data_IF_121230058846
#
_entry.id   IF_121230058846
#
_cell.length_a   1.000
_cell.length_b   1.000
_cell.length_c   1.000
_cell.angle_alpha   90.00
_cell.angle_beta   90.00
_cell.angle_gamma   90.00
#
_symmetry.space_group_name_H-M   'P 1'
#
loop_
_entity.id
_entity.type
_entity.pdbx_description
1 polymer ?
#
# COMPACT_ATOMS: atom_id res chain seq x y z
N UNK A 1 -27.70 21.11 -30.77
CA UNK A 1 -25.57 21.08 -30.22
C UNK A 1 -25.55 19.70 -30.62
N UNK A 2 -24.37 19.97 -31.60
CA UNK A 2 -23.57 18.92 -32.23
C UNK A 2 -23.36 17.84 -31.13
N UNK A 3 -23.39 16.95 -31.55
CA UNK A 3 -22.88 15.51 -30.61
C UNK A 3 -21.56 15.00 -30.77
N UNK A 4 -20.71 15.70 -31.80
CA UNK A 4 -19.46 15.08 -32.20
C UNK A 4 -18.74 15.73 -30.74
N UNK A 5 -18.27 14.70 -29.77
CA UNK A 5 -17.29 15.00 -28.90
C UNK A 5 -15.96 15.36 -29.16
N UNK A 6 -15.51 17.05 -28.75
CA UNK A 6 -14.12 17.32 -28.72
C UNK A 6 -13.00 16.38 -28.48
N UNK A 7 -12.27 16.33 -29.63
CA UNK A 7 -11.10 15.42 -29.59
C UNK A 7 -9.78 15.46 -28.48
N UNK A 8 -10.27 16.59 -27.74
CA UNK A 8 -8.86 17.27 -26.71
C UNK A 8 -9.88 15.99 -25.52
N UNK A 9 -11.36 15.52 -25.50
CA UNK A 9 -11.23 15.14 -24.24
C UNK A 9 -11.17 13.89 -24.43
N UNK A 10 -11.21 12.97 -25.59
CA UNK A 10 -11.34 12.12 -26.07
C UNK A 10 -9.20 11.21 -25.73
N UNK A 11 -8.63 12.61 -26.37
CA UNK A 11 -7.27 12.39 -25.74
C UNK A 11 -7.21 12.28 -24.84
N UNK A 12 -7.92 13.25 -23.48
CA UNK A 12 -7.63 13.61 -22.16
C UNK A 12 -7.55 11.99 -21.51
N UNK A 13 -9.05 11.61 -21.94
CA UNK A 13 -8.63 10.29 -21.12
C UNK A 13 -7.76 9.02 -21.42
N UNK A 14 -7.23 8.99 -22.45
CA UNK A 14 -6.29 8.28 -22.85
C UNK A 14 -5.21 7.86 -21.76
N UNK A 15 -5.03 9.62 -21.26
CA UNK A 15 -3.51 9.77 -20.33
C UNK A 15 -4.17 9.60 -18.42
N UNK A 16 -3.24 8.97 -17.97
CA UNK A 16 -3.36 8.57 -16.66
C UNK A 16 -4.04 10.61 -15.91
N UNK A 17 -4.95 10.07 -15.07
CA UNK A 17 -5.64 11.37 -14.59
C UNK A 17 -5.14 11.18 -13.32
N UNK A 18 -4.12 12.28 -12.96
CA UNK A 18 -3.55 12.94 -11.68
C UNK A 18 -4.41 12.80 -10.67
N UNK A 19 -5.58 13.85 -11.20
CA UNK A 19 -6.57 14.20 -10.32
C UNK A 19 -7.59 13.10 -9.44
N UNK A 20 -7.20 11.48 -10.24
CA UNK A 20 -8.00 10.45 -9.59
C UNK A 20 -7.84 10.28 -8.01
N UNK A 21 -6.05 10.62 -7.30
CA UNK A 21 -6.32 10.40 -6.27
C UNK A 21 -6.52 11.64 -5.43
N UNK A 22 -7.73 11.49 -4.43
CA UNK A 22 -8.02 12.00 -2.94
C UNK A 22 -7.22 13.38 -2.84
N UNK A 23 -7.57 14.44 -2.67
CA UNK A 23 -6.73 15.34 -1.98
C UNK A 23 -6.44 15.57 -1.25
N UNK A 24 -7.22 14.65 -0.10
CA UNK A 24 -6.75 14.18 1.17
C UNK A 24 -5.84 13.02 1.51
N UNK A 25 -5.81 12.18 0.69
CA UNK A 25 -4.95 11.15 0.14
C UNK A 25 -3.90 11.80 -0.10
N UNK A 26 -3.01 12.47 -0.84
CA UNK A 26 -2.05 12.86 -0.88
C UNK A 26 -1.41 13.54 0.18
N UNK A 27 -2.17 14.83 1.05
CA UNK A 27 -1.86 15.83 2.03
C UNK A 27 -1.07 14.31 2.81
N UNK A 28 -1.80 13.52 3.23
CA UNK A 28 -1.22 12.14 4.27
C UNK A 28 -0.38 11.97 3.94
N UNK A 29 0.04 11.19 2.48
CA UNK A 29 0.99 10.83 1.71
C UNK A 29 1.90 11.75 2.08
N UNK A 30 1.85 12.62 1.59
CA UNK A 30 2.90 13.69 2.05
C UNK A 30 3.49 13.58 3.21
N UNK A 31 2.85 13.90 4.60
CA UNK A 31 3.01 14.03 5.38
C UNK A 31 3.97 12.84 6.20
N UNK A 32 3.21 12.20 5.79
CA UNK A 32 3.66 10.44 6.17
C UNK A 32 5.59 10.77 5.52
N UNK A 33 5.84 10.75 4.28
CA UNK A 33 6.89 11.04 4.03
C UNK A 33 7.85 12.11 4.42
N UNK A 34 7.02 13.01 5.03
CA UNK A 34 7.78 14.27 5.89
C UNK A 34 8.58 13.96 7.34
N UNK A 35 7.73 12.76 7.58
CA UNK A 35 7.82 11.97 9.02
C UNK A 35 8.86 11.14 8.95
N UNK A 36 9.02 10.57 7.86
CA UNK A 36 10.44 9.71 7.23
C UNK A 36 11.43 10.63 6.88
N UNK A 37 11.11 11.50 6.26
CA UNK A 37 12.75 12.13 5.95
C UNK A 37 13.06 13.07 7.10
N UNK A 38 12.48 13.42 8.26
CA UNK A 38 13.00 13.58 9.41
C UNK A 38 13.84 12.46 10.03
N UNK A 39 13.86 11.28 9.74
CA UNK A 39 14.47 9.81 10.29
C UNK A 39 15.69 9.82 9.23
N UNK A 40 15.60 9.93 8.07
CA UNK A 40 16.40 8.74 7.07
C UNK A 40 16.50 9.93 5.67
N UNK A 41 16.02 11.00 5.99
CA UNK A 41 16.37 12.01 4.38
C UNK A 41 15.32 11.94 3.60
N UNK A 42 14.80 12.64 2.62
CA UNK A 42 13.91 12.87 1.42
C UNK A 42 14.36 11.81 0.28
N UNK A 43 13.53 10.72 -0.05
CA UNK A 43 13.71 9.43 -1.21
C UNK A 43 15.25 8.97 -0.42
N UNK A 44 15.63 8.33 0.27
CA UNK A 44 17.22 8.41 0.63
C UNK A 44 17.09 6.51 0.06
N UNK A 45 16.04 5.97 -0.27
CA UNK A 45 15.46 4.67 -0.72
C UNK A 45 16.10 4.27 -2.20
N UNK A 46 16.14 5.57 -2.91
CA UNK A 46 16.76 6.15 -4.33
C UNK A 46 18.33 5.75 -4.36
N UNK A 47 19.23 6.46 -3.01
CA UNK A 47 20.16 6.07 -3.10
C UNK A 47 20.98 4.75 -2.59
N UNK A 48 20.12 4.46 -1.70
CA UNK A 48 20.74 3.09 -0.56
C UNK A 48 19.46 1.75 -1.26
N UNK A 49 19.79 0.99 -1.48
CA UNK A 49 19.28 -0.16 -1.69
C UNK A 49 18.24 -0.43 -0.31
N UNK A 50 16.99 -0.88 -0.39
CA UNK A 50 16.01 -1.32 0.73
C UNK A 50 15.76 -2.69 0.04
N UNK A 51 15.45 -3.85 1.23
CA UNK A 51 15.06 -5.54 1.11
C UNK A 51 13.52 -4.60 1.14
N UNK A 52 12.62 -5.67 0.12
CA UNK A 52 11.61 -5.88 0.58
C UNK A 52 10.51 -6.58 1.78
N UNK A 53 11.35 -7.06 2.01
CA UNK A 53 10.93 -7.70 3.76
C UNK A 53 10.94 -6.52 4.84
N UNK A 54 11.91 -5.87 5.12
CA UNK A 54 11.99 -4.23 5.91
C UNK A 54 10.90 -3.79 5.54
N UNK A 55 10.34 -3.59 4.91
CA UNK A 55 8.89 -2.91 4.04
C UNK A 55 7.52 -3.43 4.22
N UNK A 56 7.46 -4.91 3.81
CA UNK A 56 6.52 -5.30 4.28
C UNK A 56 5.85 -6.07 5.78
N UNK A 57 6.96 -6.00 6.97
CA UNK A 57 6.89 -5.92 8.21
C UNK A 57 5.90 -4.64 8.65
N UNK A 58 6.30 -3.42 8.72
CA UNK A 58 5.44 -2.34 8.74
C UNK A 58 4.36 -2.41 8.18
N UNK A 59 4.47 -2.81 6.74
CA UNK A 59 3.08 -2.90 5.98
C UNK A 59 1.67 -3.66 6.84
N UNK A 60 2.05 -4.61 7.22
CA UNK A 60 1.18 -5.72 8.02
C UNK A 60 0.43 -4.91 9.44
N UNK A 61 1.85 -4.75 10.14
CA UNK A 61 1.50 -3.52 11.33
C UNK A 61 0.74 -2.48 11.10
N UNK A 62 1.01 -1.61 10.26
CA UNK A 62 -0.04 -0.79 10.48
C UNK A 62 -1.78 -1.22 10.01
N UNK A 63 -1.57 -2.08 8.69
CA UNK A 63 -2.78 -2.61 8.21
C UNK A 63 -3.31 -3.47 9.52
N UNK A 64 -2.32 -5.07 10.24
CA UNK A 64 -3.50 -4.75 11.15
C UNK A 64 -3.53 -3.91 12.63
N UNK A 65 -3.09 -2.84 12.97
CA UNK A 65 -3.73 -2.17 13.96
C UNK A 65 -4.72 -1.06 13.30
N UNK A 66 -4.91 -0.95 12.18
CA UNK A 66 -6.28 -0.28 11.70
C UNK A 66 -7.22 -1.41 11.37
N UNK A 67 -7.11 -2.26 11.38
CA UNK A 67 -7.87 -3.87 11.10
C UNK A 67 -8.71 -3.94 12.37
N UNK A 68 -7.63 -3.83 13.75
CA UNK A 68 -8.15 -4.02 15.26
C UNK A 68 -8.78 -2.45 15.48
N UNK A 69 -9.03 -1.05 14.85
CA UNK A 69 -10.08 -0.30 15.37
C UNK A 69 -8.84 1.12 16.04
N UNK A 70 -7.46 0.63 15.47
CA UNK A 70 -6.42 1.55 15.84
C UNK A 70 -6.45 2.94 14.83
N UNK A 71 -6.83 3.97 14.89
CA UNK A 71 -7.08 4.71 13.39
C UNK A 71 -5.64 5.84 13.19
N UNK A 72 -5.23 5.96 14.36
CA UNK A 72 -3.99 6.52 14.65
C UNK A 72 -2.53 5.84 14.89
N UNK A 73 -1.65 6.02 14.52
CA UNK A 73 -0.57 5.87 14.61
C UNK A 73 0.47 6.15 16.07
N UNK A 74 -0.06 6.34 17.19
CA UNK A 74 0.10 6.97 18.10
C UNK A 74 0.60 6.59 19.54
N UNK A 75 1.20 5.34 19.29
CA UNK A 75 1.93 4.25 19.88
C UNK A 75 3.23 5.05 20.09
N UNK A 76 3.92 4.36 21.38
CA UNK A 76 5.71 5.17 21.70
C UNK A 76 6.31 5.34 20.38
N UNK A 77 7.02 6.39 19.92
CA UNK A 77 7.32 6.40 18.86
C UNK A 77 6.66 6.56 17.67
N UNK A 78 5.80 6.55 17.24
CA UNK A 78 4.87 6.65 16.51
C UNK A 78 4.84 7.73 15.44
N UNK A 79 3.91 8.14 14.47
CA UNK A 79 3.79 9.66 13.77
C UNK A 79 3.40 10.30 14.58
N UNK A 80 2.23 9.91 14.73
CA UNK A 80 0.45 11.21 15.03
C UNK A 80 -0.18 10.70 13.82
N UNK A 81 -0.31 10.33 13.11
CA UNK A 81 -0.45 9.86 11.66
C UNK A 81 -1.81 9.30 11.31
N UNK A 82 -2.70 8.84 10.45
CA UNK A 82 -3.33 7.39 9.68
C UNK A 82 -2.73 6.81 9.90
N UNK A 83 -2.75 5.24 10.34
CA UNK A 83 -2.29 4.03 10.09
C UNK A 83 -2.21 3.90 8.46
N UNK A 84 -2.92 3.96 7.75
CA UNK A 84 -3.29 3.97 6.33
C UNK A 84 -2.45 5.16 5.81
N UNK A 85 -2.32 6.12 6.33
CA UNK A 85 -1.30 7.23 5.90
C UNK A 85 0.41 6.94 6.02
N UNK A 86 0.47 5.85 6.85
CA UNK A 86 1.60 5.33 7.12
C UNK A 86 2.17 4.04 6.04
N UNK A 87 0.89 3.39 5.99
CA UNK A 87 0.87 2.11 5.07
C UNK A 87 1.27 2.41 3.67
N UNK A 88 0.47 3.70 3.25
CA UNK A 88 0.42 4.24 1.75
C UNK A 88 1.68 4.24 1.69
N UNK A 89 2.45 5.30 2.56
CA UNK A 89 4.03 5.83 2.41
C UNK A 89 4.66 4.57 2.00
N UNK A 90 4.73 3.74 3.10
CA UNK A 90 5.55 2.48 3.14
C UNK A 90 5.31 1.96 1.30
N UNK A 91 4.50 1.36 0.97
CA UNK A 91 4.21 0.95 -0.01
C UNK A 91 4.45 1.51 -1.34
N UNK A 92 4.36 3.45 -1.02
CA UNK A 92 4.86 4.04 -2.31
C UNK A 92 6.50 4.09 -2.34
N UNK A 93 7.27 4.06 -0.87
CA UNK A 93 8.40 3.91 -0.88
C UNK A 93 9.14 2.61 -1.73
N UNK A 94 8.66 1.18 -1.65
CA UNK A 94 8.98 0.17 -2.39
C UNK A 94 8.72 0.09 -3.49
N UNK A 95 7.47 1.31 -4.28
CA UNK A 95 7.19 1.29 -5.88
C UNK A 95 7.91 2.11 -6.37
N UNK A 96 8.39 3.11 -5.40
CA UNK A 96 9.83 4.01 -6.22
C UNK A 96 10.96 3.51 -6.22
N UNK A 97 11.63 2.64 -5.40
CA UNK A 97 12.87 2.16 -5.29
C UNK A 97 12.63 1.02 -6.31
N UNK A 98 11.56 0.53 -6.68
CA UNK A 98 11.54 -0.65 -7.66
C UNK A 98 11.56 -0.02 -8.95
N UNK A 99 10.85 0.93 -9.10
CA UNK A 99 11.39 1.85 -10.42
C UNK A 99 12.85 2.20 -10.42
N UNK A 100 13.58 2.69 -9.51
CA UNK A 100 14.57 3.18 -9.57
C UNK A 100 15.84 2.37 -9.66
N UNK A 101 15.51 0.91 -9.87
CA UNK A 101 16.22 -0.49 -9.22
C UNK A 101 17.07 -0.52 -8.24
N UNK A 102 16.56 -0.01 -6.93
CA UNK A 102 17.07 0.00 -5.75
C UNK A 102 16.29 -1.12 -4.40
N UNK A 103 15.18 -1.82 -5.49
CA UNK A 103 14.72 -2.77 -4.32
C UNK A 103 15.18 -4.21 -4.05
N UNK A 104 15.90 -4.44 -3.40
CA UNK A 104 16.54 -5.56 -3.55
C UNK A 104 15.25 -6.67 -2.98
N UNK A 105 14.61 -8.00 -3.86
CA UNK A 105 13.68 -8.85 -4.17
C UNK A 105 14.14 -9.98 -2.83
N UNK A 106 13.61 -9.25 -1.72
CA UNK A 106 13.94 -10.42 -0.91
C UNK A 106 12.75 -11.39 0.07
N UNK A 107 11.34 -11.08 -0.49
CA UNK A 107 10.48 -11.10 -0.13
C UNK A 107 10.72 -13.07 0.07
N UNK A 108 9.55 -12.97 1.16
CA UNK A 108 8.90 -14.73 1.21
C UNK A 108 8.85 -15.33 0.24
N UNK A 109 9.02 -16.25 -0.62
CA UNK A 109 8.94 -17.06 -1.52
C UNK A 109 7.94 -18.51 -1.17
N UNK A 110 6.68 -18.32 -1.21
CA UNK A 110 5.65 -19.36 -0.84
C UNK A 110 4.84 -19.67 -2.90
N UNK A 111 5.57 -20.92 -3.31
CA UNK A 111 4.75 -21.10 -4.73
C UNK A 111 4.06 -21.84 -4.80
N UNK A 112 3.68 -22.98 -3.39
CA UNK A 112 2.66 -23.00 -3.31
C UNK A 112 1.92 -22.84 -2.99
N UNK A 113 1.76 -21.25 -2.02
CA UNK A 113 0.20 -20.48 -1.53
C UNK A 113 -0.94 -20.37 -2.28
N UNK A 114 -0.76 -20.27 -3.83
CA UNK A 114 -1.91 -19.80 -4.27
C UNK A 114 -3.13 -21.42 -4.31
N UNK A 115 -2.46 -22.35 -4.72
CA UNK A 115 -2.82 -23.45 -4.65
C UNK A 115 -3.42 -24.07 -3.46
N UNK A 116 -2.10 -23.90 -2.31
CA UNK A 116 -2.88 -24.36 -1.12
C UNK A 116 -4.62 -23.53 -0.77
N UNK A 117 -4.27 -22.38 -0.79
CA UNK A 117 -5.57 -21.24 -0.75
C UNK A 117 -6.80 -21.95 -1.32
N UNK A 118 -6.64 -22.67 -2.87
CA UNK A 118 -7.30 -22.67 -3.40
C UNK A 118 -7.72 -24.27 -2.71
N UNK A 119 -7.42 -25.33 -2.32
CA UNK A 119 -7.37 -26.50 -1.84
C UNK A 119 -8.05 -26.60 -0.77
N UNK A 120 -7.51 -25.63 0.19
CA UNK A 120 -8.42 -25.35 1.71
C UNK A 120 -9.63 -24.82 1.60
N UNK A 121 -9.86 -23.80 0.78
CA UNK A 121 -11.04 -23.29 -0.02
C UNK A 121 -12.17 -24.69 -0.24
N UNK A 122 -11.38 -25.73 -1.18
CA UNK A 122 -12.31 -26.48 -1.76
C UNK A 122 -12.76 -27.78 -0.22
N UNK A 123 -12.11 -27.95 0.33
CA UNK A 123 -12.64 -28.64 1.94
C UNK A 123 -13.00 -27.70 2.33
N UNK A 124 -13.37 -26.81 2.63
CA UNK A 124 -14.32 -25.77 3.19
C UNK A 124 -15.63 -26.02 3.11
N UNK A 125 -16.06 -26.33 1.74
CA UNK A 125 -17.26 -26.58 1.44
C UNK A 125 -17.99 -27.50 1.86
N UNK A 126 -17.11 -29.08 2.22
CA UNK A 126 -17.87 -29.66 3.12
C UNK A 126 -18.02 -29.29 4.72
N UNK A 127 -17.73 -28.38 4.95
CA UNK A 127 -17.13 -27.75 6.95
C UNK A 127 -18.90 -28.10 7.13
N UNK A 128 -19.16 -28.58 8.39
CA UNK A 128 -20.20 -27.75 9.00
C UNK A 128 -20.61 -26.94 9.37
N UNK A 129 -21.84 -26.40 9.45
CA UNK A 129 -22.31 -25.09 9.40
C UNK A 129 -22.38 -24.79 11.19
N UNK A 130 -21.98 -22.85 11.14
CA UNK A 130 -22.28 -23.13 12.72
C UNK A 130 -23.47 -23.19 13.35
N UNK A 131 -23.36 -24.32 14.32
CA UNK A 131 -24.65 -24.65 15.23
C UNK A 131 -25.10 -23.52 15.92
N UNK A 132 -26.46 -22.87 15.40
CA UNK A 132 -26.96 -21.09 15.80
C UNK A 132 -26.69 -21.08 17.20
N UNK A 133 -25.80 -20.15 17.59
CA UNK A 133 -26.00 -19.64 18.99
C UNK A 133 -26.86 -19.01 19.60
#
# INVERSE_FOLDING_TARGET
>A
MSTVENPKAAAGRAKVNMGAIPPISLIYLAGAHDYGACKYSVRNWVEKPIRARDYVAPMMRHLTQWASGEDIDDGPGGSGLPHLAMLMATASVVLDAWAHGTLEDDRLKTPEFTETMRRIAELKKGWPAPTAA
#
